data_IF_911586141775
#
_entry.id   IF_911586141775
#
_cell.length_a   1.000
_cell.length_b   1.000
_cell.length_c   1.000
_cell.angle_alpha   90.00
_cell.angle_beta   90.00
_cell.angle_gamma   90.00
#
_symmetry.space_group_name_H-M   'P 1'
#
loop_
_entity.id
_entity.type
_entity.pdbx_description
1 polymer ?
#
# COMPACT_ATOMS: atom_id res chain seq x y z
N UNK A 1 25.62 4.24 -18.53
CA UNK A 1 25.49 4.66 -17.61
C UNK A 1 24.41 5.80 -17.42
N UNK A 2 23.52 5.77 -17.06
CA UNK A 2 22.57 5.60 -15.74
C UNK A 2 21.36 4.84 -15.37
N UNK A 3 20.91 3.73 -16.31
CA UNK A 3 19.72 3.57 -16.42
C UNK A 3 18.73 3.06 -15.07
N UNK A 4 19.93 2.83 -13.81
CA UNK A 4 19.59 2.28 -12.11
C UNK A 4 18.77 3.70 -12.06
N UNK A 5 19.09 4.69 -12.08
CA UNK A 5 18.50 5.92 -11.57
C UNK A 5 17.16 6.00 -12.01
N UNK A 6 16.60 5.83 -12.81
CA UNK A 6 15.01 5.78 -13.73
C UNK A 6 14.17 4.76 -13.23
N UNK A 7 14.97 3.48 -13.18
CA UNK A 7 14.56 2.43 -11.87
C UNK A 7 14.18 2.81 -10.82
N UNK A 8 14.68 3.03 -9.97
CA UNK A 8 14.67 3.72 -8.64
C UNK A 8 13.87 4.68 -8.06
N UNK A 9 13.66 5.68 -9.31
CA UNK A 9 12.78 6.93 -9.37
C UNK A 9 11.05 6.17 -9.32
N UNK A 10 10.64 5.13 -9.72
CA UNK A 10 9.80 4.79 -10.19
C UNK A 10 9.39 3.73 -9.19
N UNK A 11 10.11 3.23 -8.71
CA UNK A 11 10.13 1.94 -7.42
C UNK A 11 9.91 3.15 -6.45
N UNK A 12 10.63 4.19 -5.78
CA UNK A 12 10.57 5.54 -5.04
C UNK A 12 8.87 6.41 -5.26
N UNK A 13 8.97 6.16 -6.04
CA UNK A 13 7.32 7.07 -6.74
C UNK A 13 5.94 5.83 -6.06
N UNK A 14 6.29 4.86 -6.37
CA UNK A 14 5.19 3.39 -6.07
C UNK A 14 5.76 3.50 -4.47
N UNK A 15 6.80 3.02 -3.88
CA UNK A 15 7.11 2.70 -2.51
C UNK A 15 6.19 4.02 -1.49
N UNK A 16 6.34 5.54 -2.19
CA UNK A 16 5.69 6.60 -1.33
C UNK A 16 4.29 6.52 -1.52
N UNK A 17 3.95 6.38 -2.99
CA UNK A 17 2.50 5.95 -3.23
C UNK A 17 1.62 4.71 -2.31
N UNK A 18 2.17 3.65 -2.28
CA UNK A 18 2.04 2.54 -1.80
C UNK A 18 1.86 2.73 -0.01
N UNK A 19 2.66 3.76 0.40
CA UNK A 19 3.01 4.40 1.59
C UNK A 19 2.14 5.07 2.55
N UNK A 20 1.53 6.01 1.42
CA UNK A 20 0.57 7.31 1.45
C UNK A 20 1.16 8.21 1.80
N UNK A 21 2.72 8.39 1.60
CA UNK A 21 3.61 9.34 2.11
C UNK A 21 3.39 10.41 1.09
N UNK A 22 3.31 10.47 -0.38
CA UNK A 22 2.72 11.24 -1.39
C UNK A 22 3.73 12.58 -1.40
N UNK A 23 4.79 12.25 -1.47
CA UNK A 23 5.92 13.81 -1.17
C UNK A 23 5.70 14.40 -2.42
N UNK A 24 4.97 14.04 -3.24
CA UNK A 24 4.71 15.46 -4.39
C UNK A 24 5.78 15.86 -5.37
N UNK A 25 6.60 15.17 -5.00
CA UNK A 25 8.42 15.20 -6.22
C UNK A 25 8.72 14.29 -7.40
N UNK A 26 7.71 13.61 -7.38
CA UNK A 26 7.38 12.81 -8.37
C UNK A 26 5.83 12.74 -8.98
N UNK A 27 4.88 13.32 -9.89
CA UNK A 27 3.84 13.04 -10.13
C UNK A 27 4.08 12.72 -11.72
N UNK A 28 2.59 11.95 -11.26
CA UNK A 28 1.78 11.59 -12.86
C UNK A 28 1.79 11.65 -13.76
N UNK A 29 2.61 12.47 -14.89
CA UNK A 29 1.54 13.59 -16.06
C UNK A 29 1.30 12.55 -16.83
N UNK A 30 0.88 11.55 -17.19
CA UNK A 30 0.48 10.60 -18.00
C UNK A 30 -1.05 10.23 -17.09
N UNK A 31 -2.47 9.95 -17.70
CA UNK A 31 -3.91 10.01 -17.50
C UNK A 31 -3.72 9.09 -16.77
N UNK A 32 -3.02 7.27 -17.68
CA UNK A 32 -2.70 6.14 -17.67
C UNK A 32 -1.76 5.65 -16.20
N UNK A 33 -0.72 6.59 -16.08
CA UNK A 33 -0.43 6.94 -15.13
C UNK A 33 -1.00 7.29 -13.71
N UNK A 34 -1.45 8.35 -13.63
CA UNK A 34 -2.69 8.17 -12.44
C UNK A 34 -3.71 7.69 -11.67
N UNK A 35 -4.14 7.08 -13.09
CA UNK A 35 -5.25 6.12 -12.40
C UNK A 35 -4.38 4.59 -11.96
N UNK A 36 -3.30 4.34 -12.44
CA UNK A 36 -2.18 3.55 -11.51
C UNK A 36 -1.60 4.12 -10.15
N UNK A 37 -1.68 5.24 -10.71
CA UNK A 37 -1.44 5.68 -8.77
C UNK A 37 -2.34 5.57 -7.73
N UNK A 38 -3.95 6.24 -8.13
CA UNK A 38 -4.77 5.74 -7.75
C UNK A 38 -5.12 4.22 -7.24
N UNK A 39 -4.99 3.44 -8.02
CA UNK A 39 -5.10 1.97 -7.60
C UNK A 39 -3.90 1.57 -6.49
N UNK A 40 -3.09 1.76 -6.89
CA UNK A 40 -1.56 1.53 -5.69
C UNK A 40 -1.73 2.14 -4.45
N UNK A 41 -2.38 2.95 -4.13
CA UNK A 41 -2.94 3.69 -3.10
C UNK A 41 -4.05 3.02 -2.75
N UNK A 42 -4.79 2.67 -2.92
CA UNK A 42 -6.45 1.96 -3.14
C UNK A 42 -5.30 0.43 -1.95
N UNK A 43 -4.52 0.07 -3.17
CA UNK A 43 -4.14 -1.29 -2.38
C UNK A 43 -3.53 -1.15 -1.17
N UNK A 44 -2.59 0.20 -1.17
CA UNK A 44 -2.37 0.38 0.22
C UNK A 44 -2.68 0.89 1.15
N UNK A 45 -3.97 1.01 1.04
CA UNK A 45 -4.96 1.37 2.54
C UNK A 45 -5.55 -0.74 2.99
N UNK A 46 -6.27 -1.32 1.58
CA UNK A 46 -6.60 -2.00 1.59
C UNK A 46 -6.15 -3.07 2.65
N UNK A 47 -4.93 -2.90 2.46
CA UNK A 47 -4.00 -3.84 2.72
C UNK A 47 -4.13 -4.29 4.12
N UNK A 48 -3.43 -2.98 4.92
CA UNK A 48 -3.26 -3.31 6.09
C UNK A 48 -4.82 -3.18 6.96
N UNK A 49 -6.03 -2.87 6.30
CA UNK A 49 -7.32 -2.86 7.26
C UNK A 49 -7.60 -4.67 7.01
N UNK A 50 -7.39 -5.30 5.86
CA UNK A 50 -7.77 -6.50 5.42
C UNK A 50 -6.47 -7.71 6.70
N UNK A 51 -5.25 -7.13 6.54
CA UNK A 51 -4.88 -7.79 7.07
C UNK A 51 -5.14 -7.66 9.09
N UNK A 52 -5.32 -6.48 9.29
CA UNK A 52 -5.91 -6.11 10.92
C UNK A 52 -7.28 -7.05 11.01
N UNK A 53 -8.30 -6.63 10.05
CA UNK A 53 -9.80 -7.65 10.06
C UNK A 53 -9.38 -9.32 10.80
N UNK A 54 -8.40 -10.01 9.51
CA UNK A 54 -8.26 -11.10 9.96
C UNK A 54 -7.32 -11.52 11.28
N UNK A 55 -6.40 -10.58 11.50
CA UNK A 55 -5.66 -11.08 12.98
C UNK A 55 -7.02 -10.77 14.14
N UNK A 56 -7.43 -9.92 14.12
CA UNK A 56 -8.69 -9.60 15.40
C UNK A 56 -9.43 -10.81 14.89
N UNK A 57 -10.05 -11.42 13.92
CA UNK A 57 -11.17 -12.61 14.07
C UNK A 57 -10.57 -13.63 14.54
N UNK A 58 -9.02 -13.84 14.32
CA UNK A 58 -8.31 -14.95 14.78
C UNK A 58 -8.43 -14.84 16.56
N UNK A 59 -7.78 -13.56 16.73
CA UNK A 59 -7.78 -13.04 18.26
C UNK A 59 -8.97 -13.52 18.91
N UNK A 60 -10.14 -13.21 18.72
CA UNK A 60 -11.30 -13.29 18.97
C UNK A 60 -11.62 -14.62 19.36
N UNK A 61 -11.38 -15.32 17.81
CA UNK A 61 -11.60 -17.01 17.79
C UNK A 61 -11.23 -17.37 19.06
N UNK A 62 -9.87 -17.27 19.30
CA UNK A 62 -9.61 -17.37 20.70
C UNK A 62 -9.36 -17.60 22.04
N UNK A 63 -10.11 -15.79 21.88
CA UNK A 63 -10.56 -15.52 23.25
C UNK A 63 -12.20 -16.11 23.62
N UNK A 64 -12.90 -17.03 22.38
CA UNK A 64 -14.27 -17.63 23.06
C UNK A 64 -13.69 -18.81 23.48
N UNK A 65 -13.42 -18.97 24.30
CA UNK A 65 -13.05 -20.25 25.34
C UNK A 65 -13.91 -20.34 26.69
N UNK A 66 -15.07 -20.57 26.45
CA UNK A 66 -15.92 -20.25 27.68
C UNK A 66 -15.24 -20.98 29.16
N UNK A 67 -15.15 -20.42 30.43
CA UNK A 67 -15.25 -20.83 31.40
C UNK A 67 -16.51 -21.43 31.70
N UNK A 68 -16.49 -22.70 31.48
CA UNK A 68 -17.38 -23.59 32.79
C UNK A 68 -16.46 -25.33 32.88
#
# INVERSE_FOLDING_TARGET
>A
MTQEGSYLNMLYFSFITLTTLGFGDIVPVNEVASVLTILEALVGQIYPAIFMALLVSTYLAHRHLPET
#
